data_IF_363286211293
#
_entry.id   IF_363286211293
#
_cell.length_a   1.000
_cell.length_b   1.000
_cell.length_c   1.000
_cell.angle_alpha   90.00
_cell.angle_beta   90.00
_cell.angle_gamma   90.00
#
_symmetry.space_group_name_H-M   'P 1'
#
loop_
_entity.id
_entity.type
_entity.pdbx_description
1 polymer ?
#
# COMPACT_ATOMS: atom_id res chain seq x y z
N UNK A 1 -32.76 33.82 -49.12
CA UNK A 1 -33.81 34.02 -48.99
C UNK A 1 -34.57 32.48 -49.61
N UNK A 2 -34.46 31.38 -48.98
CA UNK A 2 -35.27 30.19 -49.54
C UNK A 2 -35.80 29.58 -48.25
N UNK A 3 -37.15 29.73 -48.41
CA UNK A 3 -38.49 28.68 -47.49
C UNK A 3 -38.14 27.15 -47.51
N UNK A 4 -38.11 26.82 -46.22
CA UNK A 4 -38.05 24.97 -46.51
C UNK A 4 -39.55 24.78 -45.30
N UNK A 5 -40.33 24.12 -46.26
CA UNK A 5 -41.45 23.64 -45.32
C UNK A 5 -40.99 22.33 -44.75
N UNK A 6 -42.27 22.79 -43.57
CA UNK A 6 -42.24 22.13 -41.87
C UNK A 6 -43.28 20.82 -42.92
N UNK A 7 -42.99 19.35 -42.68
CA UNK A 7 -43.80 18.28 -42.84
C UNK A 7 -44.26 17.91 -41.32
N UNK A 8 -45.47 17.45 -41.22
CA UNK A 8 -46.12 17.66 -39.84
C UNK A 8 -46.18 15.96 -39.85
N UNK A 9 -45.21 15.75 -38.36
CA UNK A 9 -45.70 13.66 -38.35
C UNK A 9 -46.97 13.69 -37.06
N UNK A 10 -47.72 13.11 -37.49
CA UNK A 10 -49.11 12.78 -36.86
C UNK A 10 -48.75 11.82 -36.07
N UNK A 11 -48.60 12.12 -34.70
CA UNK A 11 -48.69 11.05 -33.35
C UNK A 11 -49.77 10.23 -33.36
N UNK A 12 -49.56 8.71 -33.78
CA UNK A 12 -50.42 7.39 -33.29
C UNK A 12 -50.11 7.37 -31.83
N UNK A 13 -51.16 7.85 -31.04
CA UNK A 13 -51.30 7.25 -29.20
C UNK A 13 -51.63 5.60 -29.28
N UNK A 14 -50.74 4.93 -28.92
CA UNK A 14 -51.20 3.35 -29.17
C UNK A 14 -51.60 3.29 -27.64
N UNK A 15 -52.81 3.36 -26.94
CA UNK A 15 -52.53 2.71 -25.64
C UNK A 15 -52.51 1.30 -25.66
N UNK A 16 -51.54 0.59 -25.37
CA UNK A 16 -51.40 -0.66 -24.43
C UNK A 16 -51.80 -0.78 -22.76
N UNK A 17 -52.85 -1.47 -23.05
CA UNK A 17 -53.26 -1.96 -21.66
C UNK A 17 -52.13 -2.99 -21.12
N UNK A 18 -51.15 -2.31 -20.34
CA UNK A 18 -50.03 -3.14 -19.38
C UNK A 18 -50.72 -3.71 -18.35
N UNK A 19 -50.96 -5.00 -18.40
CA UNK A 19 -51.18 -5.67 -17.04
C UNK A 19 -50.40 -5.57 -15.96
N UNK A 20 -50.76 -5.00 -15.24
CA UNK A 20 -50.28 -4.56 -14.01
C UNK A 20 -49.45 -5.77 -13.18
N UNK A 21 -48.50 -6.22 -13.66
CA UNK A 21 -47.85 -7.59 -12.93
C UNK A 21 -47.08 -7.18 -11.04
N UNK A 22 -48.01 -7.46 -9.98
CA UNK A 22 -47.22 -6.66 -9.00
C UNK A 22 -45.50 -6.89 -8.65
N UNK A 23 -45.16 -5.61 -8.22
CA UNK A 23 -43.86 -5.89 -7.83
C UNK A 23 -43.33 -7.17 -7.59
N UNK A 24 -42.44 -7.99 -8.14
CA UNK A 24 -41.59 -9.12 -6.76
C UNK A 24 -41.34 -8.74 -5.31
N UNK A 25 -41.60 -9.59 -4.63
CA UNK A 25 -41.20 -9.47 -3.37
C UNK A 25 -39.89 -9.56 -2.86
N UNK A 26 -39.12 -8.51 -2.15
CA UNK A 26 -37.73 -8.09 -1.95
C UNK A 26 -37.25 -9.54 -2.36
N UNK A 27 -35.96 -9.69 -2.52
CA UNK A 27 -35.09 -10.92 -2.89
C UNK A 27 -34.37 -10.88 -0.99
N UNK A 28 -34.48 -11.88 -0.09
CA UNK A 28 -33.91 -12.20 0.82
C UNK A 28 -32.66 -11.53 0.38
N UNK A 29 -32.06 -10.23 1.38
CA UNK A 29 -30.82 -9.90 1.29
C UNK A 29 -29.75 -10.60 1.60
N UNK A 30 -28.88 -10.71 0.01
CA UNK A 30 -28.06 -11.53 -0.05
C UNK A 30 -26.67 -11.20 1.33
N UNK A 31 -26.43 -12.19 1.91
CA UNK A 31 -25.79 -11.85 3.06
C UNK A 31 -24.19 -11.10 2.96
N UNK A 32 -24.33 -10.01 3.56
CA UNK A 32 -23.45 -9.03 3.77
C UNK A 32 -22.57 -9.17 3.43
N UNK A 33 -21.48 -9.04 1.71
CA UNK A 33 -20.09 -9.33 1.59
C UNK A 33 -19.47 -8.59 2.59
N UNK A 34 -18.50 -9.18 3.31
CA UNK A 34 -17.42 -8.38 3.86
C UNK A 34 -16.72 -7.59 3.51
N UNK A 35 -16.43 -6.43 3.70
CA UNK A 35 -15.30 -5.36 3.10
C UNK A 35 -14.50 -5.74 2.35
N UNK A 36 -14.02 -5.71 1.50
CA UNK A 36 -12.45 -6.13 0.70
C UNK A 36 -11.30 -5.38 1.48
N UNK A 37 -10.25 -6.19 1.29
CA UNK A 37 -9.17 -5.63 2.06
C UNK A 37 -8.53 -5.16 0.90
N UNK A 38 -8.22 -3.58 1.37
CA UNK A 38 -7.36 -3.07 0.16
C UNK A 38 -5.84 -3.56 0.62
N UNK A 39 -4.59 -3.72 -0.34
CA UNK A 39 -3.48 -3.96 -0.05
C UNK A 39 -2.67 -2.88 -1.44
N UNK A 40 -1.72 -2.62 0.30
CA UNK A 40 -1.01 -1.57 -0.67
C UNK A 40 0.46 -2.39 0.00
N UNK A 41 1.19 -2.18 -1.77
CA UNK A 41 2.52 -2.68 -2.15
C UNK A 41 3.64 -1.51 -1.66
N UNK A 42 4.64 -1.71 -0.92
CA UNK A 42 5.69 -0.57 0.05
C UNK A 42 7.02 -1.04 -0.32
N UNK A 43 7.49 -0.53 -2.03
CA UNK A 43 8.57 -1.16 -2.29
C UNK A 43 9.95 -0.14 -2.43
N UNK A 44 11.22 -0.50 -2.14
CA UNK A 44 12.08 0.49 -2.22
C UNK A 44 13.25 -0.31 -1.70
N UNK A 45 14.25 0.47 -0.85
CA UNK A 45 15.17 0.06 -0.21
C UNK A 45 15.49 0.42 1.61
N UNK A 46 16.63 0.61 1.92
CA UNK A 46 17.09 0.82 3.42
C UNK A 46 15.54 2.00 4.22
N UNK A 47 15.25 2.78 3.69
CA UNK A 47 14.32 3.95 3.68
C UNK A 47 13.04 3.10 3.95
N UNK A 48 12.74 2.39 2.95
CA UNK A 48 11.32 1.94 3.15
C UNK A 48 11.44 0.18 3.87
N UNK A 49 12.24 -0.28 4.25
CA UNK A 49 12.86 -1.03 4.98
C UNK A 49 12.36 -0.74 6.48
N UNK A 50 12.66 0.36 7.17
CA UNK A 50 12.33 1.44 8.05
C UNK A 50 13.76 1.30 9.29
N UNK A 51 14.44 2.54 8.50
CA UNK A 51 15.74 2.87 9.54
C UNK A 51 15.09 4.05 10.80
N UNK A 52 14.16 4.10 10.75
CA UNK A 52 13.54 5.13 11.77
C UNK A 52 13.61 4.62 13.44
N UNK A 53 14.45 5.64 14.14
CA UNK A 53 14.34 5.08 15.39
C UNK A 53 13.38 5.15 16.85
N UNK A 54 12.83 4.95 17.27
CA UNK A 54 11.62 5.47 18.08
C UNK A 54 12.52 6.05 19.64
N UNK A 55 13.26 5.44 19.77
CA UNK A 55 13.56 6.44 21.21
C UNK A 55 15.11 5.75 21.32
N UNK A 56 16.30 6.93 21.39
CA UNK A 56 17.73 7.01 21.97
C UNK A 56 18.23 7.84 22.28
N UNK A 57 18.72 7.79 24.15
CA UNK A 57 19.40 8.50 24.94
C UNK A 57 20.84 8.86 24.47
N UNK A 58 21.43 10.09 24.09
CA UNK A 58 22.84 10.03 24.68
C UNK A 58 23.43 10.02 26.13
N UNK A 59 24.38 10.24 26.24
CA UNK A 59 25.74 9.94 27.01
C UNK A 59 24.95 10.90 28.24
N UNK A 60 24.45 12.02 28.02
CA UNK A 60 23.75 12.58 29.36
C UNK A 60 22.28 12.57 29.68
N UNK A 61 21.70 11.37 28.97
CA UNK A 61 20.36 10.84 28.81
C UNK A 61 19.13 11.56 28.34
N UNK A 62 19.80 12.81 27.66
CA UNK A 62 18.40 13.26 26.72
C UNK A 62 18.59 12.81 25.84
N UNK A 63 17.06 12.84 25.21
CA UNK A 63 16.50 12.63 23.98
C UNK A 63 16.93 12.30 22.90
N UNK A 64 17.35 11.74 21.51
CA UNK A 64 18.45 12.19 21.02
C UNK A 64 17.59 12.81 19.90
N UNK A 65 18.10 14.21 18.93
CA UNK A 65 16.81 14.92 18.03
C UNK A 65 16.94 14.06 16.86
N UNK A 66 15.77 13.95 16.41
CA UNK A 66 14.93 13.23 14.91
C UNK A 66 14.61 11.67 15.62
N UNK A 67 14.94 11.30 16.84
CA UNK A 67 13.67 9.96 17.32
C UNK A 67 12.77 10.53 17.62
N UNK A 68 11.76 9.24 17.28
CA UNK A 68 10.47 9.09 16.99
C UNK A 68 9.75 9.78 18.93
N UNK A 69 10.31 9.57 19.65
CA UNK A 69 9.96 10.73 20.68
C UNK A 69 10.43 11.52 21.01
N UNK A 70 12.22 12.13 20.16
CA UNK A 70 11.83 13.93 20.77
C UNK A 70 10.93 14.52 19.88
N UNK A 71 10.69 13.84 18.30
CA UNK A 71 9.43 14.22 17.75
C UNK A 71 8.36 14.99 18.05
N UNK A 72 8.26 13.95 18.86
CA UNK A 72 6.38 13.55 19.80
C UNK A 72 6.72 14.80 20.85
N UNK A 73 7.58 15.16 21.56
CA UNK A 73 7.86 15.94 22.65
C UNK A 73 8.25 17.13 22.45
N UNK A 74 8.64 17.42 21.17
CA UNK A 74 9.44 18.68 20.68
C UNK A 74 7.59 19.69 20.51
N UNK A 75 7.49 20.53 21.01
CA UNK A 75 6.28 21.31 20.60
C UNK A 75 5.72 22.10 18.96
N UNK A 76 6.86 22.20 18.43
CA UNK A 76 6.53 22.80 17.37
C UNK A 76 6.52 21.37 16.12
N UNK A 77 7.00 20.47 16.41
CA UNK A 77 6.53 18.82 16.11
C UNK A 77 5.65 17.84 16.56
N UNK A 78 5.27 17.39 17.99
CA UNK A 78 4.23 17.05 18.16
C UNK A 78 3.46 16.95 17.39
N UNK A 79 2.34 17.55 16.64
CA UNK A 79 1.08 17.69 16.44
C UNK A 79 1.37 16.59 15.10
N UNK A 80 2.47 16.50 14.80
CA UNK A 80 2.82 15.83 13.03
C UNK A 80 2.69 13.86 13.68
N UNK A 81 3.18 13.99 14.54
CA UNK A 81 2.90 12.51 15.51
C UNK A 81 2.13 12.08 15.99
N UNK A 82 0.94 13.28 16.84
CA UNK A 82 -0.09 12.91 17.55
C UNK A 82 -1.03 11.67 17.39
N UNK A 83 -1.26 11.66 16.02
CA UNK A 83 -1.74 10.51 15.84
C UNK A 83 -1.36 8.88 15.82
N UNK A 84 -0.06 8.85 16.26
CA UNK A 84 0.41 7.84 16.36
C UNK A 84 0.48 7.15 17.77
N UNK A 85 0.36 7.83 18.45
CA UNK A 85 -0.10 8.40 19.92
C UNK A 85 -1.57 7.64 20.64
N UNK A 86 -1.31 6.45 21.41
CA UNK A 86 -2.76 6.18 21.77
C UNK A 86 -3.09 7.08 22.83
N UNK A 87 -4.19 6.89 23.85
CA UNK A 87 -4.77 7.30 24.70
C UNK A 87 -3.86 7.83 26.34
N UNK A 88 -3.18 6.26 26.20
CA UNK A 88 -2.42 6.00 27.30
C UNK A 88 -1.04 6.57 27.20
N UNK A 89 -0.83 7.55 25.92
CA UNK A 89 0.27 7.72 25.83
C UNK A 89 1.21 6.54 24.77
N UNK A 90 0.74 5.55 24.98
CA UNK A 90 1.63 4.57 24.15
C UNK A 90 1.93 4.54 22.96
N UNK A 91 2.69 4.49 21.86
CA UNK A 91 2.61 4.35 20.50
C UNK A 91 1.64 3.42 19.77
N UNK A 92 0.99 3.39 19.22
CA UNK A 92 -0.57 2.69 18.98
C UNK A 92 -0.07 1.52 18.02
N UNK A 93 -0.91 0.67 17.91
CA UNK A 93 -1.12 -0.53 16.82
C UNK A 93 -2.11 -0.11 16.27
N UNK A 94 -2.74 -0.50 15.32
CA UNK A 94 -3.97 -0.72 14.89
C UNK A 94 -4.02 -2.42 14.83
N UNK A 95 -5.87 -2.68 14.59
CA UNK A 95 -6.00 -4.48 14.56
C UNK A 95 -6.54 -4.16 12.98
N UNK A 96 -7.04 -3.14 12.63
CA UNK A 96 -7.67 -3.03 11.01
C UNK A 96 -6.89 -2.61 9.99
N UNK A 97 -5.27 -2.44 9.98
CA UNK A 97 -4.64 -2.24 9.02
C UNK A 97 -3.08 -3.65 9.95
N UNK A 98 -2.89 -4.20 9.10
CA UNK A 98 -1.98 -5.35 9.12
C UNK A 98 -0.57 -5.12 8.16
N UNK A 99 0.58 -5.65 8.56
CA UNK A 99 1.74 -5.51 7.77
C UNK A 99 2.01 -7.13 7.12
N UNK A 100 2.75 -7.14 6.10
CA UNK A 100 3.15 -8.73 5.83
C UNK A 100 4.74 -7.91 5.31
N UNK A 101 5.42 -8.72 5.72
CA UNK A 101 7.17 -8.51 5.27
C UNK A 101 8.20 -9.17 5.20
N UNK A 102 8.57 -10.02 4.20
CA UNK A 102 9.82 -10.81 4.48
C UNK A 102 11.45 -10.10 4.29
N UNK A 103 11.76 -10.13 5.68
CA UNK A 103 13.61 -9.08 5.62
C UNK A 103 14.59 -10.17 4.76
N UNK A 104 15.36 -9.63 4.37
CA UNK A 104 16.39 -10.65 3.73
C UNK A 104 17.31 -11.58 4.59
N UNK A 105 16.96 -12.91 3.97
CA UNK A 105 17.35 -14.11 4.47
C UNK A 105 16.58 -14.61 5.53
N UNK A 106 14.89 -14.03 5.67
CA UNK A 106 14.14 -14.45 6.51
C UNK A 106 12.42 -14.87 5.74
N UNK A 107 11.78 -15.59 6.78
CA UNK A 107 10.59 -15.53 6.46
C UNK A 107 9.76 -14.75 6.16
N UNK A 108 8.17 -14.58 5.41
CA UNK A 108 8.02 -13.55 5.92
C UNK A 108 6.92 -13.39 7.02
N UNK A 109 7.05 -12.38 7.74
CA UNK A 109 6.05 -12.19 9.44
C UNK A 109 4.55 -11.55 8.82
N UNK A 110 3.67 -11.36 9.44
CA UNK A 110 2.29 -10.48 9.15
C UNK A 110 1.99 -10.20 10.71
N UNK A 111 1.71 -8.95 11.12
CA UNK A 111 1.60 -8.36 12.15
C UNK A 111 0.46 -7.36 12.09
N UNK A 112 -0.67 -7.14 13.22
CA UNK A 112 -0.89 -5.79 13.37
C UNK A 112 -0.25 -4.54 12.77
N UNK A 113 -0.27 -3.59 12.40
CA UNK A 113 0.05 -2.06 12.55
C UNK A 113 0.61 -1.80 13.11
N UNK A 114 1.82 -1.61 13.84
CA UNK A 114 2.59 -1.03 14.75
C UNK A 114 4.05 -0.89 14.91
N UNK A 115 4.77 -0.44 15.52
CA UNK A 115 6.74 -0.23 15.52
C UNK A 115 6.72 -1.93 15.72
N UNK A 116 8.06 -1.80 14.77
CA UNK A 116 9.02 -3.40 14.65
C UNK A 116 8.46 -3.74 13.18
N UNK A 117 8.08 -3.92 12.24
CA UNK A 117 7.86 -3.95 10.92
C UNK A 117 9.21 -3.15 9.90
N UNK A 118 10.36 -4.08 10.78
CA UNK A 118 11.67 -3.51 10.14
C UNK A 118 12.43 -5.07 10.16
N UNK A 119 13.88 -4.72 9.93
CA UNK A 119 14.40 -5.85 9.72
C UNK A 119 14.92 -6.18 10.62
N UNK A 120 15.25 -4.96 12.03
CA UNK A 120 15.78 -4.69 13.13
C UNK A 120 14.86 -5.83 14.64
N UNK A 121 13.98 -5.85 14.22
CA UNK A 121 12.73 -6.47 15.56
C UNK A 121 13.28 -6.42 16.70
N UNK A 122 13.78 -5.32 17.32
CA UNK A 122 14.16 -5.09 18.25
C UNK A 122 12.57 -3.94 19.28
N UNK A 123 11.69 -3.64 18.75
CA UNK A 123 10.53 -2.72 18.95
C UNK A 123 10.93 -1.21 19.19
N UNK A 124 11.74 -0.97 18.66
CA UNK A 124 13.00 0.50 18.78
C UNK A 124 12.76 1.10 17.57
N UNK A 125 12.25 0.07 16.32
CA UNK A 125 12.76 1.01 15.12
C UNK A 125 11.45 1.11 14.14
N UNK A 126 11.53 1.94 12.87
CA UNK A 126 9.74 1.96 12.15
C UNK A 126 10.39 2.24 10.71
N UNK A 127 9.45 2.34 9.99
CA UNK A 127 9.40 2.48 8.61
C UNK A 127 8.42 3.73 8.09
N UNK A 128 8.25 3.96 6.50
CA UNK A 128 6.91 4.78 6.07
C UNK A 128 5.89 3.78 6.92
N UNK A 129 5.42 2.78 6.54
CA UNK A 129 4.13 2.27 6.86
C UNK A 129 3.72 2.22 8.20
N UNK A 130 4.39 3.09 9.07
CA UNK A 130 3.79 2.92 10.65
C UNK A 130 2.65 4.56 10.05
N UNK A 131 3.12 5.33 9.58
CA UNK A 131 2.08 6.77 9.51
C UNK A 131 1.58 6.58 8.19
N UNK A 132 1.57 6.24 7.55
CA UNK A 132 1.28 5.65 6.30
C UNK A 132 0.03 4.77 6.89
N UNK A 133 -0.18 3.47 7.39
CA UNK A 133 -0.75 2.54 7.07
C UNK A 133 -2.20 3.58 8.98
N UNK A 134 -1.63 4.30 9.54
CA UNK A 134 -2.64 5.04 10.59
C UNK A 134 -3.68 6.13 9.31
N UNK A 135 -2.95 6.71 8.45
CA UNK A 135 -3.76 7.68 7.64
C UNK A 135 -4.67 6.66 6.64
N UNK A 136 -3.84 5.47 6.28
CA UNK A 136 -4.64 4.39 5.44
C UNK A 136 -6.06 3.95 6.06
N UNK A 137 -5.60 3.87 7.56
CA UNK A 137 -6.72 3.05 8.52
C UNK A 137 -7.50 4.00 8.57
N UNK A 138 -7.35 4.84 8.69
CA UNK A 138 -8.62 6.54 9.08
C UNK A 138 -9.27 6.57 7.96
N UNK A 139 -8.59 6.38 6.68
CA UNK A 139 -9.47 6.70 5.27
C UNK A 139 -9.85 6.11 4.60
N UNK A 140 -10.13 4.36 5.39
CA UNK A 140 -10.12 3.10 4.24
C UNK A 140 -11.76 2.67 5.25
N UNK A 141 -12.81 2.45 4.06
CA UNK A 141 -13.71 1.58 5.17
C UNK A 141 -13.55 0.33 5.09
N UNK A 142 -13.09 -0.65 5.94
CA UNK A 142 -12.51 -1.63 5.97
C UNK A 142 -10.75 -2.03 5.94
N UNK A 143 -10.21 -3.07 6.26
CA UNK A 143 -9.25 -3.73 6.48
C UNK A 143 -8.56 -3.40 5.68
N UNK A 144 -6.86 -3.27 5.83
CA UNK A 144 -5.69 -2.60 4.74
C UNK A 144 -4.37 -3.85 5.49
N UNK A 145 -4.01 -3.99 4.06
CA UNK A 145 -2.77 -4.88 4.48
C UNK A 145 -1.48 -3.85 3.62
N UNK A 146 -0.89 -3.85 4.64
CA UNK A 146 0.23 -3.42 3.56
C UNK A 146 1.71 -4.52 3.76
N UNK A 147 2.05 -4.72 2.29
CA UNK A 147 2.85 -5.89 1.87
C UNK A 147 3.93 -5.02 1.62
N UNK A 148 5.25 -4.95 2.94
CA UNK A 148 6.73 -4.43 2.55
C UNK A 148 7.32 -5.55 1.77
N UNK A 149 7.94 -4.94 0.44
CA UNK A 149 9.01 -5.43 -0.36
C UNK A 149 10.37 -4.77 -0.60
N UNK A 150 10.37 -4.60 0.89
CA UNK A 150 12.10 -3.66 0.66
C UNK A 150 13.19 -4.03 1.23
N UNK A 151 14.44 -3.99 0.36
CA UNK A 151 15.61 -4.41 0.83
C UNK A 151 16.92 -3.33 0.47
N UNK A 152 17.95 -3.27 2.15
CA UNK A 152 18.57 -2.34 2.12
C UNK A 152 19.84 -2.54 1.22
N UNK A 153 20.57 -1.48 0.15
CA UNK A 153 21.39 -1.47 -0.35
C UNK A 153 21.17 -1.89 -1.84
N UNK A 154 20.00 -1.39 -2.14
CA UNK A 154 19.41 -2.28 -3.39
C UNK A 154 19.25 -1.27 -4.32
N UNK A 155 19.32 -1.66 -5.72
CA UNK A 155 19.02 -0.31 -7.14
C UNK A 155 17.86 -0.89 -7.68
N UNK A 156 17.55 0.18 -8.51
CA UNK A 156 16.63 -0.27 -9.75
C UNK A 156 17.04 -0.34 -10.62
N UNK A 157 18.70 -0.04 -11.25
CA UNK A 157 19.12 -0.43 -12.13
C UNK A 157 19.71 -1.80 -12.08
N UNK A 158 19.80 -2.36 -10.93
CA UNK A 158 20.38 -4.19 -11.32
C UNK A 158 19.53 -4.98 -10.48
N UNK A 159 18.80 -4.17 -9.18
CA UNK A 159 18.26 -5.34 -8.23
C UNK A 159 16.63 -5.04 -8.58
N UNK A 160 16.06 -4.22 -8.81
CA UNK A 160 14.69 -3.95 -8.85
C UNK A 160 14.60 -3.66 -10.80
N UNK A 161 15.73 -3.71 -11.37
CA UNK A 161 15.05 -3.84 -13.07
C UNK A 161 14.22 -4.85 -13.33
N UNK A 162 13.25 -3.98 -14.06
CA UNK A 162 11.99 -4.57 -14.81
C UNK A 162 12.03 -5.17 -15.73
N UNK A 163 11.52 -6.30 -16.00
CA UNK A 163 11.89 -7.16 -17.57
C UNK A 163 11.67 -6.20 -18.74
N UNK A 164 10.82 -5.18 -18.56
CA UNK A 164 10.63 -4.07 -19.86
C UNK A 164 11.63 -3.14 -20.25
N UNK A 165 12.81 -3.17 -19.31
CA UNK A 165 14.04 -2.49 -18.78
C UNK A 165 14.95 -2.99 -19.77
N UNK A 166 15.08 -4.54 -20.38
CA UNK A 166 15.85 -5.35 -21.22
C UNK A 166 16.78 -5.17 -20.22
N UNK A 167 18.20 -6.33 -20.72
CA UNK A 167 18.95 -7.03 -19.64
C UNK A 167 18.29 -8.23 -18.76
N UNK A 168 19.05 -8.58 -18.05
CA UNK A 168 18.58 -9.58 -16.79
C UNK A 168 17.44 -9.05 -15.92
N UNK A 169 16.76 -9.28 -15.77
CA UNK A 169 15.42 -9.01 -14.65
C UNK A 169 16.09 -8.89 -13.13
N UNK A 170 15.75 -8.00 -12.32
CA UNK A 170 16.50 -7.71 -11.13
C UNK A 170 16.29 -8.89 -9.95
N UNK A 171 16.24 -9.74 -9.13
CA UNK A 171 16.10 -10.27 -8.00
C UNK A 171 15.34 -10.02 -7.20
N UNK A 172 15.40 -8.57 -6.89
CA UNK A 172 14.56 -7.76 -6.10
C UNK A 172 13.30 -7.47 -6.55
N UNK A 173 12.99 -7.40 -7.92
CA UNK A 173 11.57 -7.48 -8.80
C UNK A 173 10.72 -8.97 -8.95
N UNK A 174 11.28 -10.00 -9.13
CA UNK A 174 11.14 -11.41 -8.89
C UNK A 174 10.66 -11.49 -7.95
N UNK A 175 11.57 -10.88 -6.49
CA UNK A 175 11.19 -11.57 -5.00
C UNK A 175 10.11 -10.73 -4.91
N UNK A 176 9.60 -9.57 -5.02
CA UNK A 176 8.64 -8.29 -4.77
C UNK A 176 7.35 -8.91 -5.46
N UNK A 177 7.68 -9.32 -6.71
CA UNK A 177 5.79 -10.31 -6.92
C UNK A 177 5.70 -11.10 -6.76
N UNK A 178 6.96 -12.32 -6.51
CA UNK A 178 6.76 -13.51 -5.49
C UNK A 178 5.88 -13.46 -4.36
N UNK A 179 6.27 -12.03 -3.43
CA UNK A 179 5.91 -11.67 -2.26
C UNK A 179 4.59 -11.26 -2.41
N UNK A 180 3.99 -9.79 -3.12
CA UNK A 180 2.77 -9.88 -3.51
C UNK A 180 2.00 -11.26 -3.33
N UNK A 181 2.36 -12.13 -4.72
CA UNK A 181 1.51 -13.21 -5.20
C UNK A 181 0.79 -14.29 -3.68
N UNK A 182 2.60 -14.26 -2.84
CA UNK A 182 1.83 -14.97 -1.76
C UNK A 182 1.16 -14.26 -0.61
N UNK A 183 1.38 -13.11 -0.28
CA UNK A 183 0.24 -11.94 0.53
C UNK A 183 -0.89 -12.45 -0.08
N UNK A 184 -1.94 -12.22 -0.85
CA UNK A 184 -2.72 -12.24 -1.77
C UNK A 184 -3.17 -14.11 -1.60
N UNK A 185 -2.63 -14.42 -1.52
CA UNK A 185 -2.59 -15.91 -1.36
C UNK A 185 -2.96 -16.46 0.36
N UNK A 186 -2.33 -16.43 1.30
CA UNK A 186 -2.03 -16.86 2.32
C UNK A 186 -2.25 -15.79 3.54
N UNK A 187 -2.82 -14.20 2.93
CA UNK A 187 -2.62 -13.60 4.49
C UNK A 187 -4.40 -13.84 4.60
N UNK A 188 -5.21 -14.73 4.47
CA UNK A 188 -6.72 -14.72 5.32
C UNK A 188 -6.43 -16.15 6.00
N UNK A 189 -5.36 -16.82 5.97
CA UNK A 189 -5.13 -17.85 6.29
C UNK A 189 -4.42 -17.51 7.71
N UNK A 190 -3.03 -16.51 7.51
CA UNK A 190 -2.49 -15.95 8.34
C UNK A 190 -2.67 -14.75 9.20
N UNK A 191 -4.09 -14.31 8.90
CA UNK A 191 -4.43 -13.14 9.35
C UNK A 191 -5.86 -13.28 10.08
N UNK A 192 -6.25 -14.16 10.71
CA UNK A 192 -7.38 -14.52 11.23
C UNK A 192 -8.58 -13.27 11.12
N UNK A 193 -8.20 -12.06 11.02
CA UNK A 193 -9.08 -10.72 10.71
C UNK A 193 -9.56 -10.76 9.30
N UNK A 194 -8.50 -11.18 8.49
CA UNK A 194 -8.83 -10.97 6.66
C UNK A 194 -9.52 -12.33 6.15
N UNK A 195 -9.86 -13.66 7.33
CA UNK A 195 -10.56 -14.50 6.60
C UNK A 195 -11.36 -14.53 5.65
N UNK A 196 -11.70 -15.03 4.67
CA UNK A 196 -12.91 -15.19 4.02
C UNK A 196 -13.25 -13.92 3.25
N UNK A 197 -12.23 -12.40 3.70
CA UNK A 197 -12.43 -11.27 2.69
C UNK A 197 -11.34 -11.62 1.01
N UNK A 198 -12.17 -10.48 0.48
CA UNK A 198 -11.48 -10.58 -0.98
C UNK A 198 -10.44 -9.15 -1.23
N UNK A 199 -9.06 -9.81 -1.14
CA UNK A 199 -8.29 -8.45 -1.85
C UNK A 199 -8.18 -7.60 -2.91
N UNK A 200 -7.76 -7.00 -2.88
CA UNK A 200 -7.77 -5.81 -3.76
C UNK A 200 -7.15 -4.65 -4.00
N UNK A 201 -5.82 -5.15 -4.77
CA UNK A 201 -4.48 -4.05 -5.03
C UNK A 201 -5.03 -3.05 -5.27
N UNK A 202 -4.90 -2.21 -4.38
CA UNK A 202 -5.05 -0.79 -4.19
C UNK A 202 -3.65 0.53 -4.53
N UNK A 203 -2.61 -0.03 -3.94
CA UNK A 203 -1.47 1.10 -4.24
C UNK A 203 -0.04 0.49 -4.45
N UNK A 204 0.64 1.04 -4.81
CA UNK A 204 2.44 1.05 -4.78
C UNK A 204 2.63 2.29 -4.23
N UNK A 205 3.85 1.75 -3.29
CA UNK A 205 4.26 3.34 -2.93
C UNK A 205 6.02 2.88 -2.80
N UNK A 206 6.60 3.61 -3.77
CA UNK A 206 7.91 3.37 -3.68
C UNK A 206 8.78 4.22 -3.27
N UNK A 207 9.85 4.11 -2.15
CA UNK A 207 10.54 5.56 -1.37
C UNK A 207 12.13 4.58 -1.51
N UNK A 208 12.54 4.93 -2.96
CA UNK A 208 14.04 4.91 -3.61
C UNK A 208 14.84 5.78 -4.35
N UNK A 209 15.85 5.63 -4.37
CA UNK A 209 16.64 6.04 -5.54
C UNK A 209 18.13 6.74 -4.72
N UNK A 210 18.43 5.92 -3.88
CA UNK A 210 19.76 6.79 -2.51
C UNK A 210 20.81 5.72 -3.89
N UNK A 211 20.82 4.29 -4.00
CA UNK A 211 21.60 3.48 -4.04
C UNK A 211 22.01 3.77 -5.97
N UNK A 212 21.26 4.04 -6.64
CA UNK A 212 20.93 4.53 -8.17
C UNK A 212 21.84 5.89 -7.97
N UNK A 213 21.39 6.82 -7.16
CA UNK A 213 22.18 7.83 -7.02
C UNK A 213 23.88 8.24 -7.00
N UNK A 214 23.97 7.28 -6.06
CA UNK A 214 25.53 6.90 -6.19
C UNK A 214 26.21 5.98 -7.53
N UNK A 215 25.92 5.85 -8.70
CA UNK A 215 26.34 5.85 -9.78
C UNK A 215 25.49 6.30 -10.78
N UNK A 216 26.17 7.75 -10.77
CA UNK A 216 25.73 8.92 -11.57
C UNK A 216 25.85 8.27 -12.99
N UNK A 217 26.61 7.53 -13.57
CA UNK A 217 27.24 7.37 -15.10
C UNK A 217 26.31 6.17 -15.11
N UNK A 218 25.83 5.14 -14.68
CA UNK A 218 24.93 4.19 -15.46
C UNK A 218 23.45 4.13 -15.20
N UNK A 219 23.22 4.32 -13.74
CA UNK A 219 21.79 4.08 -12.89
C UNK A 219 21.43 5.41 -13.40
N UNK A 220 21.69 5.99 -12.88
CA UNK A 220 21.02 7.52 -12.84
C UNK A 220 20.34 8.00 -14.31
N UNK A 221 21.02 7.79 -15.53
CA UNK A 221 20.37 8.11 -16.77
C UNK A 221 19.13 7.00 -17.13
N UNK A 222 19.03 6.07 -16.57
CA UNK A 222 18.16 5.06 -16.55
C UNK A 222 17.01 5.06 -15.66
N UNK A 223 17.33 5.83 -14.78
CA UNK A 223 16.13 5.84 -13.67
C UNK A 223 14.75 6.38 -14.01
N UNK A 224 14.04 6.85 -14.42
CA UNK A 224 13.27 6.83 -14.76
C UNK A 224 12.51 6.22 -15.50
N UNK A 225 13.45 6.19 -17.08
CA UNK A 225 12.28 4.71 -17.36
C UNK A 225 12.63 3.47 -16.87
N UNK A 226 13.57 3.34 -16.01
CA UNK A 226 13.50 1.91 -15.41
C UNK A 226 11.99 1.73 -14.29
N UNK A 227 11.95 3.23 -13.58
CA UNK A 227 10.60 3.19 -12.75
C UNK A 227 9.17 2.84 -13.82
N UNK A 228 9.25 3.86 -14.71
CA UNK A 228 8.14 3.87 -16.14
C UNK A 228 7.76 2.25 -16.35
N UNK A 229 9.04 1.77 -16.48
CA UNK A 229 9.10 0.44 -16.87
C UNK A 229 8.38 -0.73 -15.54
N UNK A 230 8.98 -0.59 -14.41
CA UNK A 230 8.94 -1.08 -13.22
C UNK A 230 7.47 -1.21 -12.81
N UNK A 231 6.69 0.14 -12.53
CA UNK A 231 4.83 0.27 -12.30
C UNK A 231 4.34 -0.40 -14.04
N UNK A 232 4.80 -0.34 -15.62
CA UNK A 232 3.72 -1.48 -15.87
C UNK A 232 3.91 -2.60 -15.78
N UNK A 233 5.06 -3.07 -15.56
CA UNK A 233 5.58 -4.42 -15.54
C UNK A 233 4.73 -5.39 -14.15
N UNK A 234 4.95 -4.42 -13.29
CA UNK A 234 4.17 -4.69 -11.74
C UNK A 234 2.36 -4.57 -11.86
N UNK A 235 1.92 -4.00 -13.03
CA UNK A 235 0.62 -4.12 -13.42
C UNK A 235 0.53 -5.01 -13.79
N UNK A 236 1.04 -5.43 -14.85
CA UNK A 236 0.70 -6.78 -15.89
C UNK A 236 0.90 -8.05 -15.35
N UNK A 237 2.28 -8.24 -14.56
CA UNK A 237 2.62 -9.27 -13.47
C UNK A 237 1.84 -10.04 -12.88
N UNK A 238 1.04 -8.60 -12.06
CA UNK A 238 0.17 -8.85 -10.94
C UNK A 238 -1.51 -8.89 -10.84
N UNK A 239 -1.96 -8.69 -12.65
CA UNK A 239 -3.20 -8.24 -13.48
C UNK A 239 -3.73 -7.31 -13.01
N UNK A 240 -3.32 -5.67 -13.13
CA UNK A 240 -3.75 -5.31 -12.25
C UNK A 240 -3.79 -3.95 -13.40
N UNK A 241 -5.16 -3.27 -13.61
CA UNK A 241 -5.28 -2.24 -14.73
C UNK A 241 -4.77 -0.80 -14.24
#
# INVERSE_FOLDING_TARGET
MAWIPVHGVASVIALSLGCLVPPAPPRPDAPATLPACKVFILAGQSNMEGQGVVARRDDGGDEVAGTLAWIANDPRTASLVAHLRGADGAWASRDDVFTRYAPPGRPARTAPLGIGCTPHRDGNHFGPELALGHVLGDAIDGPVLLVKTAWGGKSLFTDFRPPSSGGMTGPCYAQMVAEVKAALAQAGEEIPALRGRRFELSGFVWYHGWNDGCDPKNAVPEYEQNLVNLVVDLRRDLGTP
#
